data_IF_310150320292
#
_entry.id   IF_310150320292
#
_cell.length_a   1.000
_cell.length_b   1.000
_cell.length_c   1.000
_cell.angle_alpha   90.00
_cell.angle_beta   90.00
_cell.angle_gamma   90.00
#
_symmetry.space_group_name_H-M   'P 1'
#
loop_
_entity.id
_entity.type
_entity.pdbx_description
1 polymer ?
#
# COMPACT_ATOMS: atom_id res chain seq x y z
N UNK A 1 -3.30 -30.61 -67.40
CA UNK A 1 -2.70 -28.20 -67.32
C UNK A 1 -2.81 -28.22 -66.14
N UNK A 2 -2.84 -29.15 -65.00
CA UNK A 2 -3.32 -28.76 -63.70
C UNK A 2 -2.28 -27.71 -62.30
N UNK A 3 -1.06 -28.15 -62.82
CA UNK A 3 -0.06 -27.52 -61.44
C UNK A 3 -0.12 -26.19 -61.86
N UNK A 4 -0.34 -25.72 -62.49
CA UNK A 4 -0.34 -24.11 -62.09
C UNK A 4 -1.65 -23.52 -61.15
N UNK A 5 -2.52 -24.39 -61.18
CA UNK A 5 -3.82 -24.03 -60.66
C UNK A 5 -3.88 -24.23 -58.99
N UNK A 6 -2.86 -25.36 -58.69
CA UNK A 6 -2.51 -25.72 -57.02
C UNK A 6 -1.99 -24.73 -56.65
N UNK A 7 -0.63 -24.36 -57.40
CA UNK A 7 0.28 -23.77 -57.22
C UNK A 7 -0.10 -22.11 -56.81
N UNK A 8 -1.17 -21.79 -57.57
CA UNK A 8 -1.65 -20.26 -57.09
C UNK A 8 -2.74 -20.49 -55.80
N UNK A 9 -3.44 -21.72 -55.84
CA UNK A 9 -3.80 -21.83 -54.31
C UNK A 9 -3.11 -21.33 -53.34
N UNK A 10 -2.04 -22.96 -53.12
CA UNK A 10 -0.91 -22.96 -52.17
C UNK A 10 -0.24 -21.51 -51.74
N UNK A 11 0.02 -20.65 -53.20
CA UNK A 11 0.71 -19.15 -52.70
C UNK A 11 -0.40 -17.94 -52.18
N UNK A 12 -2.16 -18.52 -52.40
CA UNK A 12 -2.80 -17.65 -52.09
C UNK A 12 -2.93 -17.75 -50.56
N UNK A 13 -2.84 -19.13 -50.03
CA UNK A 13 -2.94 -19.47 -48.55
C UNK A 13 -1.91 -18.98 -47.96
N UNK A 14 -0.27 -19.27 -48.52
CA UNK A 14 0.86 -18.70 -48.13
C UNK A 14 0.60 -16.91 -47.88
N UNK A 15 0.06 -16.42 -48.50
CA UNK A 15 0.16 -14.81 -48.41
C UNK A 15 -1.17 -14.03 -47.20
N UNK A 16 -2.08 -15.36 -47.15
CA UNK A 16 -2.91 -15.07 -46.13
C UNK A 16 -2.61 -15.47 -44.85
N UNK A 17 -2.13 -16.50 -44.50
CA UNK A 17 -0.87 -16.65 -43.21
C UNK A 17 0.17 -15.70 -43.19
N UNK A 18 0.86 -15.35 -43.90
CA UNK A 18 2.25 -14.54 -43.89
C UNK A 18 1.16 -12.91 -43.12
N UNK A 19 -0.06 -12.75 -43.95
CA UNK A 19 -0.81 -11.45 -43.36
C UNK A 19 -0.88 -11.38 -42.34
N UNK A 20 -1.67 -12.29 -41.38
CA UNK A 20 -2.13 -12.58 -40.23
C UNK A 20 -0.98 -12.67 -39.20
N UNK A 21 0.06 -13.48 -39.73
CA UNK A 21 1.43 -13.42 -39.04
C UNK A 21 1.62 -12.02 -38.71
N UNK A 22 1.47 -11.58 -39.75
CA UNK A 22 2.02 -10.03 -39.34
C UNK A 22 1.12 -9.08 -38.84
N UNK A 23 -0.36 -8.96 -38.64
CA UNK A 23 -1.21 -8.39 -38.32
C UNK A 23 -0.90 -8.90 -36.23
N UNK A 24 -0.56 -10.29 -36.31
CA UNK A 24 0.02 -10.84 -34.46
C UNK A 24 0.85 -10.01 -34.18
N UNK A 25 1.88 -9.80 -35.03
CA UNK A 25 3.51 -9.27 -34.71
C UNK A 25 2.97 -7.47 -34.21
N UNK A 26 2.11 -6.95 -35.23
CA UNK A 26 1.28 -5.74 -34.99
C UNK A 26 0.82 -5.76 -33.55
N UNK A 27 -0.34 -6.45 -33.30
CA UNK A 27 -0.94 -6.45 -32.08
C UNK A 27 0.36 -6.41 -30.79
N UNK A 28 0.91 -7.47 -31.16
CA UNK A 28 2.57 -8.37 -29.85
C UNK A 28 3.26 -6.57 -29.93
N UNK A 29 3.36 -5.95 -30.80
CA UNK A 29 4.35 -4.77 -30.78
C UNK A 29 3.28 -3.49 -30.21
N UNK A 30 2.50 -3.13 -30.55
CA UNK A 30 1.22 -2.15 -29.72
C UNK A 30 1.30 -2.52 -28.49
N UNK A 31 1.16 -3.43 -28.01
CA UNK A 31 0.93 -4.00 -26.13
C UNK A 31 2.35 -4.61 -25.43
N UNK A 32 4.00 -4.03 -26.55
CA UNK A 32 4.73 -4.71 -26.00
C UNK A 32 5.53 -2.94 -25.69
N UNK A 33 5.08 -2.50 -26.73
CA UNK A 33 5.71 -1.03 -27.17
C UNK A 33 5.14 0.19 -26.65
N UNK A 34 3.67 0.36 -27.39
CA UNK A 34 3.56 1.52 -27.34
C UNK A 34 2.71 1.37 -25.93
N UNK A 35 2.13 0.66 -25.03
CA UNK A 35 1.29 0.14 -23.82
C UNK A 35 1.81 -0.29 -22.91
N UNK A 36 3.02 -0.04 -22.94
CA UNK A 36 4.13 -1.24 -21.46
C UNK A 36 3.66 -0.26 -20.66
N UNK A 37 3.89 0.81 -20.17
CA UNK A 37 3.29 1.62 -19.18
C UNK A 37 2.32 1.42 -18.61
N UNK A 38 1.36 1.30 -19.44
CA UNK A 38 -0.22 1.29 -19.04
C UNK A 38 -0.49 -0.01 -18.58
N UNK A 39 -0.34 -1.28 -19.05
CA UNK A 39 0.19 -2.84 -18.59
C UNK A 39 0.30 -2.58 -17.41
N UNK A 40 1.85 -1.77 -17.48
CA UNK A 40 2.87 -2.33 -16.08
C UNK A 40 2.19 -1.46 -14.63
N UNK A 41 1.76 -0.23 -15.14
CA UNK A 41 0.70 0.38 -13.95
C UNK A 41 -0.58 -0.19 -13.93
N UNK A 42 -1.25 -0.85 -14.55
CA UNK A 42 -2.42 -1.73 -14.13
C UNK A 42 -2.48 -3.10 -13.71
N UNK A 43 -0.82 -3.94 -14.14
CA UNK A 43 -0.12 -4.85 -13.27
C UNK A 43 0.32 -4.91 -11.99
N UNK A 44 0.65 -3.30 -11.33
CA UNK A 44 0.99 -2.88 -10.02
C UNK A 44 -0.47 -2.48 -9.40
N UNK A 45 -1.01 -2.09 -9.87
CA UNK A 45 -2.49 -1.41 -9.27
C UNK A 45 -3.25 -2.65 -9.17
N UNK A 46 -3.19 -3.72 -10.14
CA UNK A 46 -3.68 -5.20 -9.81
C UNK A 46 -2.78 -6.06 -8.88
N UNK A 47 -1.94 -5.43 -8.35
CA UNK A 47 -1.55 -6.29 -6.79
C UNK A 47 -2.82 -5.74 -5.91
N UNK A 48 -4.07 -6.99 -6.44
CA UNK A 48 -5.03 -6.76 -5.58
C UNK A 48 -4.74 -7.27 -4.15
N UNK A 49 -4.80 -6.44 -3.35
CA UNK A 49 -4.78 -6.21 -2.00
C UNK A 49 -6.00 -6.83 -1.60
N UNK A 50 -5.59 -8.10 -2.21
CA UNK A 50 -7.03 -8.42 -1.06
C UNK A 50 -7.15 -8.52 0.60
N UNK A 51 -7.76 -7.83 0.42
CA UNK A 51 -8.13 -7.84 2.14
C UNK A 51 -9.08 -9.08 2.32
N UNK A 52 -8.49 -10.00 2.57
CA UNK A 52 -9.90 -10.63 3.31
C UNK A 52 -10.33 -10.33 4.10
N UNK A 53 -11.59 -9.12 4.01
CA UNK A 53 -12.35 -8.45 4.91
C UNK A 53 -12.76 -9.60 6.06
N UNK A 54 -12.29 -9.43 7.19
CA UNK A 54 -12.52 -10.31 8.40
C UNK A 54 -14.38 -10.08 8.92
N UNK A 55 -14.73 -11.39 8.51
CA UNK A 55 -16.17 -11.01 8.51
C UNK A 55 -16.06 -10.81 10.44
N UNK A 56 -16.78 -9.58 10.40
CA UNK A 56 -17.32 -9.32 11.78
C UNK A 56 -17.53 -10.77 12.96
N UNK A 57 -16.34 -10.83 13.50
CA UNK A 57 -17.22 -12.25 14.97
C UNK A 57 -18.33 -11.79 15.17
N UNK A 58 -19.39 -12.66 15.41
CA UNK A 58 -20.35 -12.45 16.36
C UNK A 58 -20.33 -11.69 17.48
N UNK A 59 -21.42 -11.14 17.63
CA UNK A 59 -21.54 -10.46 18.82
C UNK A 59 -22.16 -11.40 20.29
N UNK A 60 -21.61 -11.90 21.01
CA UNK A 60 -21.68 -12.15 22.40
C UNK A 60 -22.59 -11.36 22.95
N UNK A 61 -24.03 -12.23 23.55
CA UNK A 61 -24.84 -11.58 23.94
C UNK A 61 -24.98 -12.37 25.20
N UNK A 62 -25.67 -11.78 26.47
CA UNK A 62 -26.26 -12.21 27.36
C UNK A 62 -27.44 -12.59 27.03
N UNK A 63 -28.31 -13.86 28.24
CA UNK A 63 -29.33 -14.16 28.29
C UNK A 63 -30.50 -13.15 28.14
N UNK A 64 -30.41 -11.75 28.15
CA UNK A 64 -31.20 -11.02 28.07
C UNK A 64 -31.06 -9.91 27.28
N UNK A 65 -30.34 -10.22 26.23
CA UNK A 65 -29.32 -9.33 24.92
C UNK A 65 -28.94 -8.52 25.18
N UNK A 66 -27.92 -8.23 26.03
CA UNK A 66 -27.06 -7.67 26.20
C UNK A 66 -25.63 -7.68 25.56
N UNK A 67 -25.28 -6.75 25.17
CA UNK A 67 -24.08 -7.28 24.23
C UNK A 67 -22.93 -6.88 24.87
N UNK A 68 -21.98 -8.06 25.72
CA UNK A 68 -20.77 -8.46 26.28
C UNK A 68 -19.83 -7.98 25.88
N UNK A 69 -19.56 -8.44 24.14
CA UNK A 69 -18.78 -8.21 23.68
C UNK A 69 -18.77 -8.06 22.17
N UNK A 70 -18.19 -6.86 21.86
CA UNK A 70 -19.01 -6.59 20.30
C UNK A 70 -17.01 -5.78 19.76
N UNK A 71 -17.16 -6.27 18.83
CA UNK A 71 -16.08 -6.06 17.48
C UNK A 71 -15.79 -4.74 17.18
N UNK A 72 -14.92 -3.70 16.97
CA UNK A 72 -14.87 -2.21 16.70
C UNK A 72 -13.56 -2.44 16.04
N UNK A 73 -13.67 -1.65 14.83
CA UNK A 73 -12.56 -1.82 14.13
C UNK A 73 -11.58 -0.27 14.43
N UNK A 74 -10.62 -0.70 14.62
CA UNK A 74 -9.62 -0.58 15.05
C UNK A 74 -8.47 0.22 14.33
N UNK A 75 -7.96 1.43 13.73
CA UNK A 75 -7.31 1.92 13.12
C UNK A 75 -5.57 1.85 13.92
N UNK A 76 -4.54 1.39 12.94
CA UNK A 76 -3.30 1.42 13.30
C UNK A 76 -2.50 2.05 12.17
N UNK A 77 -1.45 2.94 13.00
CA UNK A 77 -0.42 3.87 11.98
C UNK A 77 0.88 3.20 12.24
N UNK A 78 1.21 2.71 11.41
CA UNK A 78 2.50 2.27 11.39
C UNK A 78 3.28 3.17 10.80
N UNK A 79 4.90 3.82 11.37
CA UNK A 79 5.62 4.62 10.88
C UNK A 79 6.72 4.03 10.29
N UNK A 80 7.56 3.72 8.92
CA UNK A 80 8.78 3.57 8.78
C UNK A 80 9.50 4.65 8.24
N UNK A 81 10.31 4.46 9.51
CA UNK A 81 11.65 6.28 9.24
C UNK A 81 12.56 5.36 7.97
N UNK A 82 12.89 4.22 7.66
CA UNK A 82 13.70 4.04 6.74
C UNK A 82 13.41 3.98 5.30
N UNK A 83 12.26 4.83 4.85
CA UNK A 83 11.47 5.11 3.69
C UNK A 83 11.11 6.10 3.44
N UNK A 84 11.38 7.07 4.55
CA UNK A 84 10.77 8.61 4.59
C UNK A 84 11.73 9.59 3.84
N UNK A 85 12.64 9.23 3.39
CA UNK A 85 13.91 10.12 2.37
C UNK A 85 14.38 10.70 3.62
N UNK A 86 15.00 12.17 2.88
CA UNK A 86 15.78 13.24 3.90
C UNK A 86 15.13 13.64 5.29
N UNK A 87 15.93 13.69 6.19
CA UNK A 87 15.90 14.15 7.40
C UNK A 87 14.42 15.35 7.53
N UNK A 88 14.84 16.31 6.84
CA UNK A 88 14.37 17.52 6.47
C UNK A 88 12.65 17.26 5.72
N UNK A 89 12.75 16.40 5.01
CA UNK A 89 11.25 16.12 4.82
C UNK A 89 10.83 15.30 5.74
N UNK A 90 11.19 14.38 6.33
CA UNK A 90 10.83 13.18 7.37
C UNK A 90 9.82 14.06 8.52
N UNK A 91 11.34 14.97 9.04
CA UNK A 91 10.45 15.83 10.44
C UNK A 91 9.51 16.65 10.10
N UNK A 92 9.32 17.21 8.98
CA UNK A 92 8.78 18.34 8.27
C UNK A 92 6.91 17.20 8.64
N UNK A 93 7.02 16.01 7.98
CA UNK A 93 5.91 15.29 7.91
C UNK A 93 5.55 14.31 8.78
N UNK A 94 6.15 14.50 9.84
CA UNK A 94 5.91 13.65 11.35
C UNK A 94 5.18 14.78 12.34
N UNK A 95 6.31 16.24 11.90
CA UNK A 95 5.45 17.17 12.69
C UNK A 95 3.46 17.60 12.53
N UNK A 96 3.39 17.68 10.88
CA UNK A 96 2.20 17.49 10.19
C UNK A 96 1.24 16.16 10.79
N UNK A 97 1.82 15.35 10.86
CA UNK A 97 1.00 14.34 11.74
C UNK A 97 0.86 14.22 12.95
N UNK A 98 1.58 14.91 14.11
CA UNK A 98 1.64 15.07 15.22
C UNK A 98 0.14 16.04 15.55
N UNK A 99 0.10 17.50 14.54
CA UNK A 99 -0.73 18.22 14.54
C UNK A 99 -2.06 17.68 14.29
N UNK A 100 -2.20 16.87 13.00
CA UNK A 100 -3.49 16.01 13.30
C UNK A 100 -3.88 15.19 14.09
N UNK A 101 -2.71 14.86 14.55
CA UNK A 101 -3.31 13.49 15.66
C UNK A 101 -3.92 14.58 17.16
N UNK A 102 -3.40 15.96 17.61
CA UNK A 102 -3.48 16.64 18.74
C UNK A 102 -4.89 17.11 17.87
N UNK A 103 -5.22 17.82 16.85
CA UNK A 103 -6.67 18.31 16.26
C UNK A 103 -7.62 17.21 16.27
N UNK A 104 -7.33 15.75 16.28
CA UNK A 104 -8.50 14.77 16.84
C UNK A 104 -8.13 14.73 17.98
N UNK A 105 -7.35 15.19 18.98
CA UNK A 105 -7.86 15.09 20.49
C UNK A 105 -6.46 13.80 20.70
N UNK A 106 -6.39 13.14 20.08
CA UNK A 106 -5.15 11.38 20.34
C UNK A 106 -4.43 11.63 21.73
N UNK A 107 -4.85 10.74 22.44
CA UNK A 107 -3.61 11.13 23.69
C UNK A 107 -2.71 9.95 23.26
N UNK A 108 -1.34 10.38 23.36
CA UNK A 108 0.00 9.74 23.45
C UNK A 108 1.18 9.48 24.78
N UNK A 109 1.60 8.80 25.01
CA UNK A 109 2.56 8.92 26.21
C UNK A 109 3.64 9.96 25.48
N UNK A 110 3.22 10.49 25.86
CA UNK A 110 5.51 11.59 26.07
C UNK A 110 6.01 11.59 27.27
N UNK A 111 7.27 10.82 26.82
CA UNK A 111 8.34 10.66 27.99
C UNK A 111 9.07 11.67 28.01
N UNK A 112 9.06 12.66 26.86
CA UNK A 112 9.99 13.42 27.21
C UNK A 112 10.14 14.67 28.45
N UNK A 113 11.26 14.60 28.72
CA UNK A 113 10.87 15.56 30.35
C UNK A 113 11.36 17.05 30.09
N UNK A 114 10.55 17.95 29.06
CA UNK A 114 10.84 18.93 28.52
C UNK A 114 9.21 19.84 28.88
N UNK A 115 8.98 20.65 29.29
CA UNK A 115 7.96 21.22 29.21
C UNK A 115 6.99 21.86 27.97
N UNK A 116 5.81 21.60 27.17
CA UNK A 116 5.46 21.79 25.92
C UNK A 116 5.08 23.34 26.08
N UNK A 117 5.38 24.28 26.93
CA UNK A 117 5.12 26.02 26.69
C UNK A 117 6.40 26.24 27.14
N UNK A 118 6.20 27.77 26.48
CA UNK A 118 7.36 28.58 26.50
C UNK A 118 6.79 29.37 28.01
N UNK A 119 8.15 29.77 29.09
CA UNK A 119 9.30 29.25 28.80
C UNK A 119 9.86 27.41 28.53
N UNK A 120 10.86 27.38 28.06
CA UNK A 120 10.76 25.46 27.87
C UNK A 120 12.06 25.32 29.28
N UNK A 121 11.01 24.72 30.31
CA UNK A 121 11.53 24.06 31.63
C UNK A 121 11.88 22.70 31.52
N UNK A 122 12.90 21.76 31.71
CA UNK A 122 13.04 20.27 32.35
C UNK A 122 12.29 19.99 33.76
N UNK A 123 10.92 18.91 33.18
CA UNK A 123 9.89 18.75 34.19
C UNK A 123 10.82 17.45 35.08
N UNK A 124 11.50 17.08 34.79
CA UNK A 124 12.42 15.86 35.50
C UNK A 124 13.73 16.57 35.94
N UNK A 125 13.97 16.18 37.63
CA UNK A 125 15.33 16.60 38.23
C UNK A 125 16.85 15.86 37.67
N UNK A 126 16.23 14.53 36.61
CA UNK A 126 17.54 13.72 35.65
C UNK A 126 16.47 14.02 34.38
N UNK A 127 16.67 15.10 33.62
CA UNK A 127 16.21 14.96 31.83
C UNK A 127 17.19 14.19 31.24
N UNK A 128 17.96 13.89 31.38
CA UNK A 128 19.35 13.48 30.51
C UNK A 128 19.93 11.62 30.65
N UNK A 129 19.37 10.92 31.98
CA UNK A 129 19.25 10.12 32.39
C UNK A 129 18.55 9.56 31.47
N UNK A 130 19.18 8.13 30.42
CA UNK A 130 18.45 7.56 29.48
C UNK A 130 18.08 5.99 30.73
N UNK A 131 16.50 5.67 30.40
CA UNK A 131 16.87 4.94 30.89
C UNK A 131 16.16 3.86 29.58
N UNK A 132 16.74 2.39 29.77
CA UNK A 132 16.85 1.57 28.81
C UNK A 132 15.08 0.92 29.09
N UNK A 133 14.34 1.28 28.72
CA UNK A 133 13.01 0.37 28.54
C UNK A 133 13.22 -0.89 28.83
N UNK A 134 13.27 -1.74 28.99
CA UNK A 134 13.31 -3.27 28.83
C UNK A 134 12.47 -4.02 28.25
N UNK A 135 12.88 -4.45 26.80
CA UNK A 135 11.89 -5.21 26.14
C UNK A 135 11.43 -6.68 27.03
N UNK A 136 10.37 -6.11 27.86
CA UNK A 136 9.60 -7.15 28.32
C UNK A 136 9.03 -7.61 27.56
N UNK A 137 9.06 -8.75 26.50
CA UNK A 137 7.78 -9.53 25.34
C UNK A 137 7.09 -10.39 26.68
N UNK A 138 6.24 -10.52 26.98
CA UNK A 138 5.23 -12.06 27.01
C UNK A 138 5.32 -12.67 25.39
#
# INVERSE_FOLDING_TARGET
MEGRQFNRRTLAILVVLTALLLLFFGVLYNLQVLHVDDYRAQSVVKIANRKTVEAARGELLDRYGRSMVTNRATYQLTLNTGVMGEEAVRNANLLELLNICRDNGLTWTDTLAVSTAAPFTYTSDTPLAYEKEGAAWP
#
